data_IF_946248517619
#
_entry.id   IF_946248517619
#
_cell.length_a   1.000
_cell.length_b   1.000
_cell.length_c   1.000
_cell.angle_alpha   90.00
_cell.angle_beta   90.00
_cell.angle_gamma   90.00
#
_symmetry.space_group_name_H-M   'P 1'
#
loop_
_entity.id
_entity.type
_entity.pdbx_description
1 polymer ?
#
# COMPACT_ATOMS: atom_id res chain seq x y z
N UNK A 1 27.50 -2.29 6.96
CA UNK A 1 27.83 -0.99 7.47
C UNK A 1 27.00 -0.64 8.55
N UNK A 2 27.17 -0.43 10.24
CA UNK A 2 26.13 0.10 11.02
C UNK A 2 26.61 1.82 11.24
N UNK A 3 25.94 2.85 11.45
CA UNK A 3 26.28 3.86 11.68
C UNK A 3 27.73 3.87 13.13
N UNK A 4 27.42 3.15 13.95
CA UNK A 4 28.27 2.92 15.10
C UNK A 4 29.76 2.03 14.46
N UNK A 5 29.72 1.61 13.63
CA UNK A 5 31.05 0.72 12.79
C UNK A 5 31.99 2.24 12.16
N UNK A 6 31.09 2.91 12.34
CA UNK A 6 31.50 4.63 11.26
C UNK A 6 32.33 5.78 12.24
N UNK A 7 31.43 5.22 13.61
CA UNK A 7 31.69 6.53 14.72
C UNK A 7 33.18 6.19 14.79
N UNK A 8 33.71 5.48 15.05
CA UNK A 8 35.23 5.34 15.57
C UNK A 8 36.25 5.99 14.42
N UNK A 9 35.89 6.01 13.31
CA UNK A 9 36.75 6.49 12.40
C UNK A 9 36.50 7.93 12.13
N UNK A 10 35.36 8.57 12.35
CA UNK A 10 34.70 9.95 12.17
C UNK A 10 35.30 10.64 12.73
N UNK A 11 35.68 12.41 12.35
CA UNK A 11 35.72 13.27 13.26
C UNK A 11 35.17 14.52 13.10
N UNK A 12 34.88 15.43 13.94
CA UNK A 12 34.53 16.64 13.79
C UNK A 12 32.89 16.98 13.63
N UNK A 13 32.89 17.41 12.63
CA UNK A 13 31.39 17.80 12.06
C UNK A 13 30.45 16.07 11.26
N UNK A 14 31.72 15.33 10.99
CA UNK A 14 31.06 13.78 10.74
C UNK A 14 30.64 13.12 11.39
N UNK A 15 31.34 13.25 12.94
CA UNK A 15 31.29 12.50 13.69
C UNK A 15 30.20 13.09 14.85
N UNK A 16 29.51 14.16 14.64
CA UNK A 16 28.43 14.74 15.25
C UNK A 16 27.10 14.20 14.33
N UNK A 17 27.14 14.49 13.11
CA UNK A 17 26.19 13.45 11.82
C UNK A 17 26.22 12.15 12.67
N UNK A 18 27.14 11.26 12.84
CA UNK A 18 26.77 10.33 12.72
C UNK A 18 26.22 10.23 14.23
N UNK A 19 26.51 10.88 15.52
CA UNK A 19 26.39 10.67 16.59
C UNK A 19 24.89 11.05 16.57
N UNK A 20 24.48 11.81 15.56
CA UNK A 20 22.93 12.48 16.12
C UNK A 20 21.98 11.51 14.89
N UNK A 21 22.63 10.80 13.73
CA UNK A 21 21.89 9.61 13.05
C UNK A 21 21.60 8.23 13.74
N UNK A 22 22.61 7.81 14.63
CA UNK A 22 22.19 6.95 15.95
C UNK A 22 21.51 7.14 16.82
N UNK A 23 21.46 8.37 17.43
CA UNK A 23 20.69 8.67 18.45
C UNK A 23 18.44 8.94 17.83
N UNK A 24 19.15 9.62 16.61
CA UNK A 24 17.96 9.24 15.87
C UNK A 24 17.26 7.46 15.44
N UNK A 25 18.01 7.06 15.22
CA UNK A 25 17.68 5.82 14.52
C UNK A 25 17.09 4.87 16.06
N UNK A 26 17.75 4.98 17.08
CA UNK A 26 17.68 4.45 19.08
C UNK A 26 16.18 5.16 19.18
N UNK A 27 16.25 6.47 18.49
CA UNK A 27 14.86 6.85 19.00
C UNK A 27 13.53 6.67 18.97
N UNK A 28 12.97 5.56 19.42
CA UNK A 28 11.47 5.30 18.71
C UNK A 28 10.74 6.34 18.20
N UNK A 29 9.93 5.80 17.08
CA UNK A 29 9.23 6.72 16.57
C UNK A 29 7.65 6.98 17.23
N UNK A 30 7.65 8.09 17.69
CA UNK A 30 6.18 8.27 18.75
C UNK A 30 5.43 9.07 16.85
N UNK A 31 4.36 8.56 16.73
CA UNK A 31 3.13 8.72 16.41
C UNK A 31 2.47 10.25 17.05
N UNK A 32 2.90 11.46 16.46
CA UNK A 32 1.99 12.86 16.40
C UNK A 32 1.12 12.06 16.05
N UNK A 33 -0.52 12.40 17.08
CA UNK A 33 -1.93 12.10 16.51
C UNK A 33 -2.47 13.21 15.66
N UNK A 34 -2.90 12.62 14.32
CA UNK A 34 -3.66 13.67 13.64
C UNK A 34 -4.77 13.45 13.16
N UNK A 35 -5.69 14.15 14.40
CA UNK A 35 -7.10 14.22 14.05
C UNK A 35 -8.04 13.43 12.76
N UNK A 36 -7.71 14.68 11.85
CA UNK A 36 -8.24 14.53 10.77
C UNK A 36 -7.98 13.49 10.15
N UNK A 37 -6.92 13.26 9.90
CA UNK A 37 -6.43 11.34 9.13
C UNK A 37 -7.48 10.84 9.62
N UNK A 38 -7.42 10.37 11.38
CA UNK A 38 -8.03 9.57 11.95
C UNK A 38 -9.68 9.22 11.85
N UNK A 39 -9.82 10.17 11.47
CA UNK A 39 -11.46 10.74 11.14
C UNK A 39 -11.31 10.22 9.51
N UNK A 40 -10.47 10.50 8.28
CA UNK A 40 -11.06 10.42 7.15
C UNK A 40 -10.61 8.72 7.15
N UNK A 41 -9.86 7.90 7.86
CA UNK A 41 -9.53 6.56 7.66
C UNK A 41 -10.46 5.83 8.16
N UNK A 42 -11.24 6.26 9.33
CA UNK A 42 -12.37 6.02 9.96
C UNK A 42 -13.61 5.76 8.92
N UNK A 43 -13.88 7.05 8.36
CA UNK A 43 -14.84 7.28 7.41
C UNK A 43 -14.82 6.09 6.22
N UNK A 44 -13.89 6.36 5.25
CA UNK A 44 -13.46 5.35 4.74
C UNK A 44 -13.90 3.72 4.54
N UNK A 45 -13.48 3.46 6.17
CA UNK A 45 -13.87 2.23 6.37
C UNK A 45 -15.11 1.49 7.29
N UNK A 46 -15.58 2.76 7.02
CA UNK A 46 -17.65 2.91 6.99
C UNK A 46 -18.04 3.09 6.09
N UNK A 47 -18.09 3.78 5.00
CA UNK A 47 -18.20 3.72 3.68
C UNK A 47 -18.25 2.52 3.12
N UNK A 48 -16.96 2.00 2.98
CA UNK A 48 -16.33 0.90 2.24
C UNK A 48 -17.06 -0.53 3.19
N UNK A 49 -17.50 -0.45 4.29
CA UNK A 49 -18.32 -1.61 4.49
C UNK A 49 -20.00 -1.54 4.14
N UNK A 50 -20.15 -0.12 4.70
CA UNK A 50 -21.57 -0.18 3.77
C UNK A 50 -21.81 -0.47 2.07
N UNK A 51 -20.68 0.15 1.31
CA UNK A 51 -21.17 -0.02 0.55
C UNK A 51 -20.17 -1.08 -0.74
N UNK A 52 -19.46 -1.53 -0.16
CA UNK A 52 -18.32 -2.53 -0.92
C UNK A 52 -17.95 -3.71 0.51
N UNK A 53 -18.71 -4.39 0.60
CA UNK A 53 -18.67 -5.29 1.73
C UNK A 53 -17.77 -6.04 1.58
N UNK A 54 -17.34 -6.47 0.39
CA UNK A 54 -16.76 -7.60 0.04
C UNK A 54 -14.95 -7.45 0.26
N UNK A 55 -14.38 -6.13 0.11
CA UNK A 55 -13.32 -5.33 0.47
C UNK A 55 -13.11 -5.17 1.66
N UNK A 56 -12.92 -6.32 2.29
CA UNK A 56 -12.74 -6.37 4.11
C UNK A 56 -10.91 -5.39 4.31
N UNK A 57 -11.50 -3.91 5.33
CA UNK A 57 -10.37 -2.97 5.29
C UNK A 57 -9.78 -3.72 6.63
N UNK A 58 -8.09 -4.11 6.55
CA UNK A 58 -7.62 -4.27 7.80
C UNK A 58 -7.71 -3.23 8.37
N UNK A 59 -7.92 -3.81 10.08
CA UNK A 59 -7.72 -2.46 10.96
C UNK A 59 -6.61 -1.71 10.98
N UNK A 60 -6.37 -0.75 11.74
CA UNK A 60 -5.31 0.07 11.55
C UNK A 60 -3.61 -1.17 12.36
N UNK A 61 -2.94 -1.36 11.25
CA UNK A 61 -1.68 -1.72 12.09
C UNK A 61 -0.59 -0.72 12.95
N UNK A 62 -1.14 0.37 13.01
CA UNK A 62 -0.05 0.76 14.16
C UNK A 62 -0.84 0.56 15.39
N UNK A 63 -0.26 -0.24 16.27
CA UNK A 63 -1.20 -0.96 17.80
C UNK A 63 -1.84 0.13 18.37
N UNK A 64 -1.82 2.01 18.18
CA UNK A 64 -2.30 2.40 19.59
C UNK A 64 -3.35 3.42 18.82
N UNK A 65 -4.01 3.23 17.79
CA UNK A 65 -4.66 3.42 16.95
C UNK A 65 -4.47 4.52 16.83
N UNK A 66 -3.23 5.70 17.12
CA UNK A 66 -2.50 6.31 16.25
C UNK A 66 -1.64 6.11 14.50
N UNK A 67 -2.70 6.79 13.53
CA UNK A 67 -2.55 7.36 12.56
C UNK A 67 -1.76 8.35 12.50
N UNK A 68 -0.23 8.06 11.63
CA UNK A 68 0.54 9.12 11.87
C UNK A 68 0.19 9.60 10.07
N UNK A 69 0.50 11.17 9.97
CA UNK A 69 -0.03 12.43 9.58
C UNK A 69 0.62 12.02 7.85
N UNK A 70 1.72 10.92 7.63
CA UNK A 70 2.09 10.70 6.67
C UNK A 70 1.07 9.05 5.98
N UNK A 71 0.14 8.71 6.77
CA UNK A 71 -0.74 7.76 6.23
C UNK A 71 -1.12 7.83 5.07
N UNK A 72 -0.90 7.45 4.18
CA UNK A 72 -1.64 7.04 2.74
C UNK A 72 -1.50 6.04 2.04
N UNK A 73 -2.16 4.90 3.10
CA UNK A 73 -1.75 3.82 2.70
C UNK A 73 -3.55 2.88 3.29
N UNK A 74 -3.93 2.25 2.26
CA UNK A 74 -5.20 1.89 3.45
C UNK A 74 -5.22 0.19 2.81
N UNK A 75 -4.74 -0.61 4.05
CA UNK A 75 -5.09 -2.12 3.71
C UNK A 75 -5.74 -2.77 3.51
N UNK A 76 -5.99 -3.92 2.80
CA UNK A 76 -7.30 -4.85 2.82
C UNK A 76 -6.50 -6.52 3.79
N UNK A 77 -7.41 -6.98 4.41
CA UNK A 77 -7.95 -7.93 4.83
C UNK A 77 -8.05 -9.19 3.58
N UNK A 78 -6.92 -9.27 3.28
CA UNK A 78 -6.75 -10.31 2.54
C UNK A 78 -7.17 -12.09 2.81
N UNK A 79 -7.05 -12.85 3.53
CA UNK A 79 -7.73 -13.67 3.70
C UNK A 79 -9.35 -13.39 3.71
N UNK A 80 -9.75 -12.35 3.93
CA UNK A 80 -11.12 -12.06 3.55
C UNK A 80 -11.95 -11.22 2.04
N UNK A 81 -10.67 -11.08 1.89
CA UNK A 81 -11.12 -10.35 0.21
C UNK A 81 -10.70 -11.16 -1.29
N UNK A 82 -9.41 -11.78 -0.62
CA UNK A 82 -8.93 -12.35 -2.22
C UNK A 82 -9.00 -14.13 -1.86
N UNK A 83 -8.99 -14.40 -2.48
CA UNK A 83 -9.11 -16.38 -2.77
C UNK A 83 -6.92 -16.62 -3.17
N UNK A 84 -6.88 -17.24 -2.04
CA UNK A 84 -5.98 -18.02 -1.98
C UNK A 84 -5.21 -19.18 -3.05
N UNK A 85 -4.19 -18.97 -3.85
CA UNK A 85 -4.18 -19.96 -5.17
C UNK A 85 -3.06 -20.71 -4.81
N UNK A 86 -3.11 -22.26 -4.60
CA UNK A 86 -1.58 -23.12 -4.07
C UNK A 86 -0.69 -22.67 -4.50
N UNK A 87 -0.56 -22.59 -6.06
CA UNK A 87 1.02 -22.35 -6.46
C UNK A 87 1.35 -20.85 -6.50
N UNK A 88 0.68 -19.92 -6.14
CA UNK A 88 1.33 -18.36 -5.91
C UNK A 88 1.10 -18.01 -4.29
N UNK A 89 2.76 -17.12 -4.39
CA UNK A 89 2.99 -16.62 -2.88
C UNK A 89 1.74 -15.87 -2.51
N UNK A 90 1.27 -15.82 -1.19
CA UNK A 90 0.39 -15.19 -0.81
C UNK A 90 0.06 -13.35 -1.15
N UNK A 91 -0.62 -13.20 -1.88
CA UNK A 91 -0.85 -11.81 -1.90
C UNK A 91 -0.90 -10.88 -0.93
N UNK A 92 -0.45 -9.45 -0.79
CA UNK A 92 -0.84 -8.34 -0.12
C UNK A 92 -1.78 -7.60 -0.89
N UNK A 93 -2.96 -7.08 -0.61
CA UNK A 93 -3.61 -5.95 -1.27
C UNK A 93 -3.44 -4.51 0.04
N UNK A 94 -3.57 -3.20 -1.23
CA UNK A 94 -3.89 -1.82 -0.88
C UNK A 94 -3.92 -1.10 -1.69
N UNK A 95 -4.15 0.19 -1.07
CA UNK A 95 -4.60 1.36 -1.76
C UNK A 95 -4.00 2.68 -1.35
N UNK A 96 -3.08 3.07 -2.23
CA UNK A 96 -2.41 4.02 -2.21
C UNK A 96 -2.68 5.39 -2.26
N UNK A 97 -3.50 6.32 -1.34
CA UNK A 97 -4.26 7.49 -1.88
C UNK A 97 -3.82 9.01 -2.11
N UNK A 98 -1.67 8.62 -2.26
CA UNK A 98 -0.74 9.22 -2.66
C UNK A 98 0.56 8.63 -2.99
N UNK A 99 1.00 8.06 -4.37
CA UNK A 99 2.21 7.44 -4.32
C UNK A 99 3.22 8.57 -4.59
N UNK A 100 4.03 8.66 -3.99
CA UNK A 100 5.12 9.77 -4.68
C UNK A 100 6.33 9.40 -5.63
N UNK A 101 6.48 7.63 -5.74
CA UNK A 101 7.37 7.22 -6.21
C UNK A 101 6.34 6.48 -7.57
N UNK A 102 5.12 7.23 -8.05
CA UNK A 102 4.56 7.05 -9.20
C UNK A 102 3.30 8.07 -9.96
N UNK A 103 3.05 8.28 -10.43
CA UNK A 103 2.76 9.00 -11.32
C UNK A 103 0.89 9.23 -11.05
N UNK A 104 0.49 7.91 -9.98
CA UNK A 104 -0.83 8.04 -10.02
C UNK A 104 -0.94 7.72 -8.81
N UNK A 105 -2.25 7.75 -7.95
CA UNK A 105 -2.69 6.97 -6.82
C UNK A 105 -2.87 5.34 -7.22
N UNK A 106 -2.77 4.86 -6.72
CA UNK A 106 -3.17 2.89 -6.76
C UNK A 106 -3.66 2.19 -6.35
N UNK A 107 -4.52 1.29 -6.48
CA UNK A 107 -4.47 -0.32 -5.59
C UNK A 107 -3.62 -1.37 -6.18
N UNK A 108 -2.97 -2.35 -5.36
CA UNK A 108 -2.20 -2.91 -5.79
C UNK A 108 -2.32 -4.34 -5.21
N UNK A 109 -2.20 -5.36 -5.98
CA UNK A 109 -2.14 -6.94 -5.72
C UNK A 109 -0.84 -7.25 -5.60
N UNK A 110 -0.07 -7.42 -4.26
CA UNK A 110 1.33 -7.45 -4.69
C UNK A 110 1.75 -8.93 -4.24
N UNK A 111 2.77 -9.29 -5.08
CA UNK A 111 2.89 -10.97 -5.21
C UNK A 111 5.19 -10.83 -4.70
N UNK A 112 5.07 -11.00 -3.75
CA UNK A 112 6.19 -10.86 -2.76
C UNK A 112 7.61 -11.52 -3.44
N UNK A 113 8.62 -11.42 -3.69
CA UNK A 113 9.92 -11.66 -4.17
C UNK A 113 9.72 -11.93 -5.83
N UNK A 114 8.86 -11.39 -6.44
CA UNK A 114 8.14 -11.48 -8.31
C UNK A 114 8.86 -10.01 -8.54
N UNK A 115 9.60 -9.02 -7.72
CA UNK A 115 9.90 -7.85 -8.46
C UNK A 115 10.56 -8.03 -9.74
N UNK A 116 11.33 -9.03 -10.10
CA UNK A 116 12.38 -8.95 -10.99
C UNK A 116 11.78 -9.92 -12.50
N UNK A 117 10.48 -10.45 -11.94
CA UNK A 117 9.42 -11.10 -13.18
C UNK A 117 8.42 -10.08 -13.70
N UNK A 118 8.41 -8.99 -13.17
CA UNK A 118 7.84 -7.44 -13.83
C UNK A 118 7.80 -6.88 -14.70
N UNK A 119 9.19 -7.78 -15.26
CA UNK A 119 9.92 -6.83 -15.96
C UNK A 119 9.76 -7.77 -17.32
N UNK A 120 9.76 -9.52 -16.90
CA UNK A 120 9.19 -10.47 -17.91
C UNK A 120 7.85 -10.83 -17.98
N UNK A 121 6.82 -9.90 -16.78
CA UNK A 121 5.39 -10.39 -16.75
C UNK A 121 4.39 -10.12 -18.31
N UNK A 122 4.34 -10.98 -18.84
CA UNK A 122 2.92 -10.81 -20.01
C UNK A 122 2.06 -10.41 -19.27
N UNK A 123 1.54 -9.44 -18.97
CA UNK A 123 0.26 -8.61 -19.03
C UNK A 123 -1.14 -9.77 -19.22
N UNK A 124 -1.71 -10.15 -18.82
CA UNK A 124 -2.58 -11.00 -19.22
C UNK A 124 -3.89 -9.90 -19.93
N UNK A 125 -4.67 -10.49 -20.66
CA UNK A 125 -5.41 -9.85 -21.18
C UNK A 125 -6.60 -9.15 -20.76
N UNK A 126 -7.30 -9.94 -19.76
CA UNK A 126 -8.24 -9.90 -18.88
C UNK A 126 -7.54 -8.91 -17.91
N UNK A 127 -6.55 -9.02 -17.71
CA UNK A 127 -6.01 -7.98 -16.79
C UNK A 127 -5.99 -6.24 -17.49
N UNK A 128 -5.63 -6.03 -18.53
CA UNK A 128 -5.66 -5.03 -18.91
C UNK A 128 -7.36 -4.33 -19.33
N UNK A 129 -8.46 -5.39 -19.81
CA UNK A 129 -9.36 -5.28 -20.00
C UNK A 129 -10.05 -4.49 -18.77
N UNK A 130 -10.21 -4.29 -17.47
CA UNK A 130 -10.16 -3.92 -16.05
C UNK A 130 -9.95 -2.16 -16.27
N UNK A 131 -8.55 -2.29 -17.18
CA UNK A 131 -7.81 -0.92 -16.58
C UNK A 131 -6.72 -1.65 -15.81
N UNK A 132 -6.29 -2.64 -15.50
CA UNK A 132 -4.88 -3.14 -14.81
C UNK A 132 -3.52 -3.30 -15.78
N UNK A 133 -2.43 -3.35 -15.34
CA UNK A 133 -1.45 -3.39 -15.32
C UNK A 133 -0.50 -4.02 -14.41
N UNK A 134 0.98 -4.36 -15.06
CA UNK A 134 2.06 -4.85 -13.89
C UNK A 134 3.13 -4.09 -13.87
N UNK A 135 3.46 -3.62 -12.21
CA UNK A 135 4.70 -2.85 -12.46
C UNK A 135 5.62 -3.26 -11.40
N UNK A 136 6.85 -2.85 -11.30
CA UNK A 136 7.44 -3.40 -9.84
C UNK A 136 7.14 -2.63 -8.76
N UNK A 137 6.88 -3.11 -7.55
CA UNK A 137 6.68 -2.30 -6.32
C UNK A 137 7.33 -2.90 -5.13
N UNK A 138 8.62 -2.52 -5.04
CA UNK A 138 9.79 -2.80 -4.38
C UNK A 138 10.35 -4.23 -4.54
N UNK A 139 10.22 -5.16 -3.50
CA UNK A 139 11.00 -6.69 -3.88
C UNK A 139 9.26 -7.41 -4.55
N UNK A 140 8.74 -6.79 -4.85
CA UNK A 140 7.25 -7.87 -5.20
C UNK A 140 6.79 -7.58 -6.37
N UNK A 141 6.42 -8.22 -7.62
CA UNK A 141 5.29 -7.87 -8.80
C UNK A 141 4.22 -6.68 -8.30
N UNK A 142 3.82 -5.76 -8.59
CA UNK A 142 2.51 -5.07 -8.83
C UNK A 142 1.47 -5.26 -9.54
N UNK A 143 0.39 -5.96 -9.41
CA UNK A 143 -1.06 -5.88 -10.53
C UNK A 143 -1.77 -4.93 -10.03
N UNK A 144 -1.76 -3.88 -10.85
CA UNK A 144 -2.10 -2.37 -10.59
C UNK A 144 -3.45 -2.03 -11.40
N UNK A 145 -4.42 -0.64 -10.62
CA UNK A 145 -5.23 -0.07 -11.70
C UNK A 145 -5.03 0.96 -10.68
N UNK A 146 -5.01 2.28 -11.60
CA UNK A 146 -4.52 3.51 -11.14
C UNK A 146 -6.05 3.93 -10.60
N UNK A 147 -5.93 4.40 -9.45
CA UNK A 147 -6.70 5.68 -8.73
C UNK A 147 -6.79 6.91 -8.80
N UNK A 148 -8.05 8.04 -8.56
CA UNK A 148 -8.07 9.21 -8.02
C UNK A 148 -7.16 9.49 -7.13
N UNK A 149 -6.64 10.72 -6.79
CA UNK A 149 -5.62 10.72 -5.43
C UNK A 149 -7.22 11.04 -4.34
N UNK A 150 -6.36 10.66 -3.12
CA UNK A 150 -7.11 11.35 -2.01
C UNK A 150 -6.70 11.51 -1.10
N UNK A 151 -6.77 12.68 -0.74
CA UNK A 151 -6.58 14.12 0.72
C UNK A 151 -7.11 13.01 1.63
N UNK A 152 -5.83 13.01 2.90
CA UNK A 152 -6.42 12.16 3.86
C UNK A 152 -6.42 13.20 4.75
N UNK A 153 -6.14 14.42 4.68
CA UNK A 153 -6.17 15.55 5.43
C UNK A 153 -7.29 16.48 5.59
N UNK A 154 -8.26 15.94 4.24
CA UNK A 154 -9.83 16.35 3.92
C UNK A 154 -10.66 15.37 4.26
N UNK A 155 -11.59 15.93 4.68
CA UNK A 155 -12.82 14.60 5.11
C UNK A 155 -13.22 13.86 3.84
N UNK A 156 -14.15 12.81 4.16
CA UNK A 156 -14.26 11.75 3.35
C UNK A 156 -15.67 12.52 2.32
N UNK A 157 -16.26 13.29 3.19
CA UNK A 157 -17.80 13.88 2.20
C UNK A 157 -17.12 14.58 0.77
N UNK A 158 -16.25 15.40 1.15
CA UNK A 158 -15.13 16.09 0.26
C UNK A 158 -14.74 15.56 -1.00
N UNK A 159 -14.83 14.39 -0.59
CA UNK A 159 -13.37 13.19 -2.45
C UNK A 159 -14.53 11.92 -2.16
N UNK A 160 -15.67 12.06 -2.03
CA UNK A 160 -17.04 10.71 -2.25
C UNK A 160 -16.41 10.31 -3.84
N UNK A 161 -16.63 10.60 -4.85
CA UNK A 161 -16.45 10.31 -6.07
C UNK A 161 -15.32 9.48 -6.30
N UNK A 162 -14.09 10.27 -5.93
CA UNK A 162 -12.64 9.48 -6.05
C UNK A 162 -12.54 8.32 -5.37
N UNK A 163 -13.26 8.62 -3.84
CA UNK A 163 -13.57 7.40 -3.14
C UNK A 163 -13.90 5.82 -3.67
N UNK A 164 -15.12 6.54 -3.97
CA UNK A 164 -15.86 5.64 -4.58
C UNK A 164 -14.79 5.17 -5.85
N UNK A 165 -14.28 5.42 -6.71
CA UNK A 165 -13.80 5.45 -8.25
C UNK A 165 -12.78 4.42 -7.42
N UNK A 166 -11.87 4.79 -6.58
CA UNK A 166 -10.78 3.91 -6.00
C UNK A 166 -11.43 2.60 -5.15
N UNK A 167 -12.22 2.46 -4.43
CA UNK A 167 -13.13 1.39 -4.33
C UNK A 167 -13.97 0.25 -5.26
N UNK A 168 -14.22 1.16 -6.52
CA UNK A 168 -14.67 0.25 -7.55
C UNK A 168 -13.49 -0.55 -8.57
N UNK A 169 -12.39 0.32 -8.59
CA UNK A 169 -11.34 -0.04 -9.00
C UNK A 169 -10.54 -1.24 -8.29
N UNK A 170 -10.75 -1.32 -6.70
CA UNK A 170 -10.04 -2.07 -6.15
C UNK A 170 -11.34 -3.64 -6.09
N UNK A 171 -12.42 -3.26 -6.27
CA UNK A 171 -13.32 -4.29 -6.73
C UNK A 171 -12.73 -5.16 -7.63
N UNK A 172 -13.08 -4.74 -9.18
CA UNK A 172 -12.63 -4.50 -10.13
C UNK A 172 -11.06 -5.39 -9.68
N UNK A 173 -10.28 -5.04 -9.16
CA UNK A 173 -8.96 -5.88 -9.55
C UNK A 173 -9.14 -7.22 -7.96
N UNK A 174 -9.30 -7.43 -7.39
CA UNK A 174 -9.82 -8.49 -6.06
C UNK A 174 -10.80 -9.36 -6.98
N UNK A 175 -11.76 -8.69 -7.90
CA UNK A 175 -12.79 -10.09 -8.81
C UNK A 175 -12.00 -10.56 -9.88
N UNK A 176 -11.01 -9.92 -10.14
CA UNK A 176 -9.64 -10.37 -11.44
C UNK A 176 -9.46 -11.11 -10.66
N UNK A 177 -8.86 -11.03 -9.36
CA UNK A 177 -8.20 -12.02 -8.88
C UNK A 177 -8.44 -13.50 -8.59
N UNK A 178 -9.47 -13.44 -7.85
CA UNK A 178 -10.09 -14.34 -7.22
C UNK A 178 -10.67 -15.18 -8.95
N UNK A 179 -11.12 -14.93 -9.85
CA UNK A 179 -11.78 -15.47 -11.06
C UNK A 179 -10.02 -16.20 -12.22
N UNK A 180 -9.20 -15.26 -11.39
CA UNK A 180 -8.12 -15.72 -13.14
C UNK A 180 -6.51 -15.81 -11.82
N UNK A 181 -6.56 -15.39 -10.80
CA UNK A 181 -5.00 -15.87 -10.43
C UNK A 181 -4.26 -17.33 -9.98
N UNK A 182 -4.68 -17.88 -10.63
CA UNK A 182 -4.33 -19.44 -10.72
C UNK A 182 -3.57 -19.77 -12.04
N UNK A 183 -4.13 -18.68 -13.31
CA UNK A 183 -3.12 -18.55 -14.42
C UNK A 183 -2.59 -17.79 -14.69
N UNK A 184 -1.77 -17.38 -13.29
CA UNK A 184 -0.88 -16.47 -13.48
C UNK A 184 0.66 -17.68 -14.11
N UNK A 185 0.79 -17.92 -14.75
CA UNK A 185 1.98 -18.55 -14.93
C UNK A 185 3.39 -17.65 -15.56
N UNK A 186 4.36 -18.05 -14.66
CA UNK A 186 5.72 -17.35 -14.76
C UNK A 186 6.48 -18.02 -15.66
N UNK A 187 6.23 -18.55 -16.69
CA UNK A 187 7.22 -18.97 -17.51
C UNK A 187 9.16 -18.52 -17.69
#
# INVERSE_FOLDING_TARGET
>A
MSYEVLRDSLRDADLLLVEAAILQAATPYDPIPNLSSAAFFADYQTFAQEFFPDLVIKRNPNGNGVRPTGSRTIYFDVPRTLRTWPRLPRPKMSLQCRDSAAPSASVKIMLGDWAMQAKKFNIPVSLEAIGGYARPAGRSLGLVIDTPQLDTQMPLEAQVAEVEEGLEAARRLAGWWNRYGDGLDLN
#
